data_IF_204043567732
#
_entry.id   IF_204043567732
#
_cell.length_a   1.000
_cell.length_b   1.000
_cell.length_c   1.000
_cell.angle_alpha   90.00
_cell.angle_beta   90.00
_cell.angle_gamma   90.00
#
_symmetry.space_group_name_H-M   'P 1'
#
loop_
_entity.id
_entity.type
_entity.pdbx_description
1 polymer ?
#
# COMPACT_ATOMS: atom_id res chain seq x y z
N UNK A 1 32.14 4.37 -78.31
CA UNK A 1 32.13 3.41 -77.95
C UNK A 1 33.27 2.48 -76.92
N UNK A 2 33.01 2.60 -75.76
CA UNK A 2 33.55 2.24 -74.36
C UNK A 2 33.28 1.79 -73.15
N UNK A 3 32.42 1.46 -72.86
CA UNK A 3 31.88 0.98 -71.22
C UNK A 3 33.31 0.97 -70.43
N UNK A 4 33.09 1.48 -69.16
CA UNK A 4 32.73 0.84 -67.88
C UNK A 4 32.87 1.93 -66.80
N UNK A 5 31.88 1.26 -65.51
CA UNK A 5 32.04 1.48 -64.49
C UNK A 5 32.43 2.80 -63.79
N UNK A 6 31.03 3.49 -62.82
CA UNK A 6 30.99 3.78 -61.69
C UNK A 6 31.47 2.91 -60.40
N UNK A 7 31.84 3.99 -59.77
CA UNK A 7 31.82 3.57 -58.35
C UNK A 7 30.82 3.92 -56.81
N UNK A 8 30.20 3.37 -56.36
CA UNK A 8 28.81 3.58 -55.54
C UNK A 8 29.71 3.98 -54.15
N UNK A 9 29.38 5.51 -53.95
CA UNK A 9 30.03 5.64 -52.58
C UNK A 9 29.13 5.38 -51.35
N UNK A 10 29.30 4.42 -50.45
CA UNK A 10 28.29 4.07 -49.71
C UNK A 10 28.34 4.98 -48.17
N UNK A 11 27.37 5.45 -48.31
CA UNK A 11 27.39 6.03 -46.74
C UNK A 11 27.11 5.27 -45.44
N UNK A 12 28.00 5.21 -44.84
CA UNK A 12 28.02 4.71 -43.41
C UNK A 12 27.41 5.76 -42.63
N UNK A 13 26.17 5.60 -42.23
CA UNK A 13 24.91 5.77 -41.52
C UNK A 13 25.63 5.32 -40.22
N UNK A 14 26.27 5.31 -38.79
CA UNK A 14 26.46 5.11 -37.42
C UNK A 14 25.10 5.30 -36.89
N UNK A 15 23.91 4.84 -37.00
CA UNK A 15 23.49 4.86 -35.86
C UNK A 15 23.27 4.67 -34.07
N UNK A 16 24.50 5.18 -33.52
CA UNK A 16 24.49 5.09 -32.45
C UNK A 16 23.12 4.60 -31.60
N UNK A 17 22.75 3.53 -31.40
CA UNK A 17 21.79 2.84 -30.60
C UNK A 17 21.92 3.18 -29.36
N UNK A 18 21.58 4.37 -28.61
CA UNK A 18 21.79 4.91 -27.05
C UNK A 18 20.62 3.83 -26.18
N UNK A 19 21.37 3.07 -26.04
CA UNK A 19 21.00 1.55 -25.18
C UNK A 19 20.68 2.30 -23.70
N UNK A 20 19.16 2.93 -23.15
CA UNK A 20 19.36 3.37 -22.08
C UNK A 20 18.74 2.11 -21.23
N UNK A 21 20.03 2.82 -20.16
CA UNK A 21 19.80 1.77 -19.11
C UNK A 21 18.32 1.72 -18.92
N UNK A 22 17.43 0.58 -18.71
CA UNK A 22 16.15 0.20 -18.47
C UNK A 22 16.81 0.39 -16.75
N UNK A 23 16.50 1.15 -15.64
CA UNK A 23 16.28 1.04 -15.25
C UNK A 23 15.13 -0.09 -14.59
N UNK A 24 16.02 -1.39 -13.90
CA UNK A 24 14.90 -2.27 -13.69
C UNK A 24 13.78 -1.97 -12.37
N UNK A 25 12.82 -1.82 -12.71
CA UNK A 25 11.62 -1.36 -12.12
C UNK A 25 11.45 -2.52 -10.84
N UNK A 26 11.56 -2.24 -9.97
CA UNK A 26 10.88 -3.13 -9.14
C UNK A 26 9.95 -3.70 -9.38
N UNK A 27 9.27 -5.02 -9.65
CA UNK A 27 8.43 -5.76 -10.34
C UNK A 27 7.28 -5.64 -9.33
N UNK A 28 6.30 -4.75 -9.10
CA UNK A 28 5.25 -4.87 -7.98
C UNK A 28 3.62 -5.65 -8.99
N UNK A 29 3.45 -6.08 -8.45
CA UNK A 29 2.00 -6.35 -8.60
C UNK A 29 0.97 -6.34 -7.54
N UNK A 30 -0.21 -5.42 -8.27
CA UNK A 30 -1.61 -5.09 -7.39
C UNK A 30 -2.19 -6.18 -6.93
N UNK A 31 -2.46 -6.52 -5.35
CA UNK A 31 -2.72 -7.72 -4.88
C UNK A 31 -4.77 -7.36 -4.40
N UNK A 32 -4.97 -6.03 -4.53
CA UNK A 32 -5.96 -5.61 -4.13
C UNK A 32 -5.80 -3.88 -3.68
N UNK A 33 -6.83 -3.16 -3.45
CA UNK A 33 -7.29 -2.21 -2.95
C UNK A 33 -8.12 -1.47 -2.01
N UNK A 34 -7.91 -0.23 -2.03
CA UNK A 34 -8.47 -0.04 -0.55
C UNK A 34 -8.80 2.02 -1.62
N UNK A 35 -10.36 2.14 -0.98
CA UNK A 35 -10.83 3.26 -1.35
C UNK A 35 -11.46 3.75 -0.45
N UNK A 36 -11.32 4.77 -0.20
CA UNK A 36 -11.31 5.89 0.79
C UNK A 36 -11.62 7.40 0.99
N UNK A 37 -12.66 7.89 2.06
CA UNK A 37 -12.58 9.33 2.03
C UNK A 37 -11.67 9.92 3.33
N UNK A 38 -10.57 10.88 3.30
CA UNK A 38 -9.87 11.10 4.24
C UNK A 38 -10.19 12.62 4.44
N UNK A 39 -10.94 13.01 5.53
CA UNK A 39 -11.50 14.05 5.66
C UNK A 39 -12.47 14.60 4.60
N UNK A 40 -12.11 15.53 3.17
CA UNK A 40 -12.70 16.02 1.81
C UNK A 40 -12.09 15.36 0.92
N UNK A 41 -11.18 14.40 1.11
CA UNK A 41 -10.13 14.03 -0.30
C UNK A 41 -10.88 12.49 -0.83
N UNK A 42 -10.87 12.32 -1.68
CA UNK A 42 -10.74 10.50 -2.34
C UNK A 42 -9.41 10.40 -2.24
N UNK A 43 -9.61 8.65 -1.83
CA UNK A 43 -8.31 7.90 -1.84
C UNK A 43 -8.31 6.82 -2.20
N UNK A 44 -7.26 6.77 -2.96
CA UNK A 44 -7.50 5.34 -3.92
C UNK A 44 -6.15 4.76 -3.92
N UNK A 45 -5.79 3.56 -3.18
CA UNK A 45 -4.62 2.76 -2.95
C UNK A 45 -4.59 1.43 -3.39
N UNK A 46 -3.19 1.05 -3.39
CA UNK A 46 -3.28 0.06 -4.21
C UNK A 46 -2.60 -0.90 -2.91
N UNK A 47 -2.79 -2.52 -2.75
CA UNK A 47 -2.15 -3.27 -1.65
C UNK A 47 -1.23 -4.29 -2.58
N UNK A 48 0.21 -4.46 -2.47
CA UNK A 48 1.53 -4.71 -3.07
C UNK A 48 2.10 -6.22 -2.94
N UNK A 49 2.48 -6.88 -3.54
CA UNK A 49 2.97 -7.95 -4.02
C UNK A 49 4.31 -7.70 -4.40
N UNK A 50 5.50 -7.78 -3.92
CA UNK A 50 6.80 -7.33 -3.95
C UNK A 50 7.78 -8.20 -3.87
N UNK A 51 7.96 -9.58 -5.34
CA UNK A 51 8.39 -10.29 -5.05
C UNK A 51 9.89 -10.36 -5.08
N UNK A 52 10.83 -9.77 -5.50
CA UNK A 52 12.20 -9.19 -5.19
C UNK A 52 12.16 -9.07 -3.71
N UNK A 53 11.75 -8.59 -2.96
CA UNK A 53 12.05 -8.24 -1.65
C UNK A 53 11.45 -9.36 -0.60
N UNK A 54 10.20 -10.41 -0.91
CA UNK A 54 9.19 -11.31 -0.51
C UNK A 54 8.12 -10.68 0.18
N UNK A 55 8.19 -9.79 -0.24
CA UNK A 55 7.03 -8.72 1.19
C UNK A 55 5.87 -8.80 0.32
N UNK A 56 4.78 -8.93 1.17
CA UNK A 56 3.51 -8.60 1.00
C UNK A 56 3.01 -6.98 1.51
N UNK A 57 2.60 -5.89 1.24
CA UNK A 57 1.75 -5.04 1.50
C UNK A 57 0.67 -5.37 2.58
N UNK A 58 0.46 -6.51 2.30
CA UNK A 58 -1.54 -6.87 2.44
C UNK A 58 -0.51 -8.30 3.45
N UNK A 59 -0.69 -8.82 4.66
CA UNK A 59 -0.02 -9.87 5.57
C UNK A 59 -0.29 -10.36 6.57
N UNK A 60 -0.62 -11.17 7.28
CA UNK A 60 -1.38 -11.97 7.73
C UNK A 60 0.05 -12.78 9.09
N UNK A 61 0.03 -12.36 10.13
CA UNK A 61 0.76 -12.82 10.86
C UNK A 61 -0.09 -13.37 12.39
N UNK A 62 0.96 -14.87 12.31
CA UNK A 62 0.11 -15.57 13.61
C UNK A 62 1.11 -15.88 15.25
N UNK A 63 0.77 -15.33 15.96
CA UNK A 63 1.76 -15.29 17.22
C UNK A 63 0.54 -16.43 18.45
N UNK A 64 0.87 -17.42 18.23
CA UNK A 64 0.01 -18.22 19.28
C UNK A 64 -1.76 -18.12 18.90
N UNK A 65 -2.66 -17.96 19.94
CA UNK A 65 -3.80 -17.75 19.66
C UNK A 65 -4.48 -16.07 19.31
N UNK A 66 -3.34 -15.53 18.56
CA UNK A 66 -3.46 -13.98 18.18
C UNK A 66 -3.35 -14.11 16.91
N UNK A 67 -4.18 -13.30 16.23
CA UNK A 67 -3.64 -13.11 14.29
C UNK A 67 -3.67 -11.64 14.32
N UNK A 68 -2.42 -10.68 13.57
CA UNK A 68 -2.81 -9.80 13.10
C UNK A 68 -2.65 -10.25 11.80
N UNK A 69 -3.59 -9.04 11.14
CA UNK A 69 -3.57 -8.76 9.77
C UNK A 69 -3.27 -7.05 9.66
N UNK A 70 -2.52 -6.87 8.59
CA UNK A 70 -1.83 -5.80 8.16
C UNK A 70 -2.36 -5.45 6.78
N UNK A 71 -3.11 -4.33 6.02
CA UNK A 71 -2.73 -3.92 5.52
C UNK A 71 -2.64 -2.13 4.65
N UNK A 72 -1.48 -2.27 4.25
CA UNK A 72 -0.76 -1.22 3.63
C UNK A 72 -1.45 -0.86 2.52
N UNK A 73 -2.11 0.00 2.04
CA UNK A 73 -2.88 0.88 0.46
C UNK A 73 -1.41 1.99 0.00
N UNK A 74 -1.13 2.07 -1.10
CA UNK A 74 -0.07 2.55 -1.42
C UNK A 74 -1.19 3.16 -2.55
N UNK A 75 -0.32 4.92 -2.61
CA UNK A 75 -1.08 5.95 -3.76
C UNK A 75 -0.13 5.48 -4.88
N UNK A 76 -0.75 4.45 -6.03
CA UNK A 76 -0.21 4.14 -7.19
C UNK A 76 0.41 5.26 -7.63
N UNK A 77 -0.49 6.69 -7.85
CA UNK A 77 0.17 8.05 -8.39
C UNK A 77 1.67 8.39 -7.79
N UNK A 78 2.25 8.00 -6.83
CA UNK A 78 3.26 8.64 -6.02
C UNK A 78 4.28 8.44 -6.53
N UNK A 79 5.25 9.74 -5.94
CA UNK A 79 6.78 9.62 -6.56
C UNK A 79 7.61 8.27 -5.64
N UNK A 80 6.97 7.74 -5.01
CA UNK A 80 6.98 6.82 -3.99
C UNK A 80 6.23 5.83 -2.95
N UNK A 81 6.56 4.89 -3.36
CA UNK A 81 6.04 3.93 -2.28
C UNK A 81 5.45 4.09 -0.88
N UNK A 82 6.76 4.71 -0.56
CA UNK A 82 6.49 4.97 1.23
C UNK A 82 5.30 6.31 1.55
N UNK A 83 4.90 7.14 0.04
CA UNK A 83 4.24 7.91 0.07
C UNK A 83 2.82 7.91 0.26
N UNK A 84 1.94 8.83 0.62
CA UNK A 84 0.54 8.78 0.66
C UNK A 84 0.13 7.56 1.41
N UNK A 85 0.16 6.29 2.08
CA UNK A 85 0.14 5.10 2.51
C UNK A 85 -0.71 5.72 3.50
N UNK A 86 -2.19 4.39 3.35
CA UNK A 86 -3.16 4.32 4.54
C UNK A 86 -2.66 3.13 4.93
N UNK A 87 -2.74 2.94 6.19
CA UNK A 87 -2.61 1.39 7.02
C UNK A 87 -3.54 1.27 7.85
N UNK A 88 -3.93 -0.04 7.43
CA UNK A 88 -5.01 -0.87 8.84
C UNK A 88 -4.74 -1.99 9.50
N UNK A 89 -4.36 -2.11 10.38
CA UNK A 89 -3.73 -3.01 11.32
C UNK A 89 -4.83 -3.59 12.27
N UNK A 90 -5.01 -4.88 12.44
CA UNK A 90 -6.71 -5.66 13.14
C UNK A 90 -5.50 -6.58 14.01
N UNK A 91 -5.99 -7.06 14.88
CA UNK A 91 -5.58 -7.95 15.68
C UNK A 91 -6.44 -8.95 16.16
N UNK A 92 -6.62 -10.03 15.75
CA UNK A 92 -7.77 -11.00 15.85
C UNK A 92 -7.60 -12.07 16.78
N UNK A 93 -8.41 -12.61 17.80
CA UNK A 93 -7.96 -13.83 18.81
C UNK A 93 -9.04 -15.22 17.94
N UNK A 94 -8.23 -15.81 17.71
CA UNK A 94 -8.35 -16.74 16.64
C UNK A 94 -7.50 -16.83 15.10
N UNK A 95 -7.61 -17.67 14.15
CA UNK A 95 -7.01 -18.15 12.97
C UNK A 95 -7.86 -18.98 12.03
N UNK A 96 -9.25 -18.57 12.33
CA UNK A 96 -10.28 -18.77 11.04
C UNK A 96 -11.16 -17.56 11.05
N UNK A 97 -12.07 -17.79 9.92
CA UNK A 97 -13.47 -16.31 9.71
C UNK A 97 -14.29 -16.24 10.88
N UNK A 98 -13.94 -16.86 12.13
CA UNK A 98 -15.14 -16.92 13.10
C UNK A 98 -14.14 -16.17 14.54
N UNK A 99 -12.74 -15.64 14.15
CA UNK A 99 -11.83 -14.84 15.06
C UNK A 99 -12.69 -13.46 15.45
N UNK A 100 -12.76 -13.24 16.73
CA UNK A 100 -12.93 -11.83 17.22
C UNK A 100 -12.11 -10.53 17.24
N UNK A 101 -12.46 -9.28 16.76
CA UNK A 101 -11.72 -8.30 16.54
C UNK A 101 -11.00 -7.47 18.04
N UNK A 102 -10.24 -7.79 18.21
CA UNK A 102 -9.52 -7.55 19.81
C UNK A 102 -9.05 -6.23 19.87
N UNK A 103 -8.11 -5.34 18.51
CA UNK A 103 -7.82 -4.27 18.38
C UNK A 103 -7.92 -3.97 16.90
N UNK A 104 -8.08 -2.44 16.53
CA UNK A 104 -7.51 -2.23 15.13
C UNK A 104 -7.04 -0.62 15.10
N UNK A 105 -6.16 -0.70 14.32
CA UNK A 105 -5.43 0.82 14.76
C UNK A 105 -5.15 0.88 12.76
N UNK A 106 -5.40 2.15 12.78
CA UNK A 106 -6.01 3.01 11.34
C UNK A 106 -4.57 4.27 11.72
N UNK A 107 -4.30 4.11 10.28
CA UNK A 107 -3.11 5.78 10.25
C UNK A 107 -2.85 5.58 8.61
N UNK A 108 -2.53 7.31 8.49
CA UNK A 108 -2.43 7.83 7.30
C UNK A 108 -1.04 8.51 7.67
N UNK A 109 -0.12 8.38 5.93
CA UNK A 109 1.05 8.96 5.91
C UNK A 109 1.16 9.23 5.06
N UNK A 110 0.78 10.68 4.66
CA UNK A 110 1.35 11.83 3.37
C UNK A 110 2.36 11.60 2.94
N UNK A 111 3.20 11.85 3.43
CA UNK A 111 4.63 12.19 3.69
C UNK A 111 5.13 11.01 3.65
N UNK A 112 4.96 10.12 3.96
CA UNK A 112 5.34 8.63 4.13
C UNK A 112 6.49 8.99 6.12
N UNK A 113 7.52 8.42 5.95
CA UNK A 113 8.31 8.90 7.30
C UNK A 113 8.33 10.29 7.94
N UNK A 114 8.01 11.18 7.27
CA UNK A 114 8.00 12.53 7.19
C UNK A 114 7.01 13.07 7.74
N UNK A 115 6.72 13.63 9.16
CA UNK A 115 5.67 14.52 9.36
C UNK A 115 5.32 15.43 8.28
N UNK A 116 3.68 15.59 8.44
CA UNK A 116 2.73 15.42 9.24
C UNK A 116 2.13 13.90 8.99
N UNK A 117 2.03 13.11 10.62
CA UNK A 117 1.25 11.89 10.59
C UNK A 117 0.04 11.80 11.39
N UNK A 118 -0.64 11.49 10.54
CA UNK A 118 -2.05 10.79 11.22
C UNK A 118 -2.49 9.43 11.27
N UNK A 119 -2.50 9.52 12.99
CA UNK A 119 -3.25 8.12 13.51
C UNK A 119 -4.45 8.23 13.83
N UNK A 120 -5.25 7.26 14.40
CA UNK A 120 -6.49 6.80 15.22
C UNK A 120 -6.23 6.90 16.63
N UNK A 121 -5.12 6.93 17.13
CA UNK A 121 -4.22 6.39 18.45
C UNK A 121 -4.66 7.56 19.21
N UNK A 122 -5.12 8.21 20.11
CA UNK A 122 -5.67 8.95 21.03
C UNK A 122 -6.70 9.99 20.37
N UNK A 123 -7.03 9.50 19.12
CA UNK A 123 -8.27 10.45 18.81
C UNK A 123 -9.53 10.34 20.01
N UNK A 124 -9.52 9.83 20.63
CA UNK A 124 -11.20 9.76 21.75
C UNK A 124 -12.37 9.36 21.16
N UNK A 125 -11.88 8.64 19.56
CA UNK A 125 -12.61 7.71 18.68
C UNK A 125 -11.95 6.15 18.62
N UNK A 126 -12.55 5.34 19.01
CA UNK A 126 -11.74 4.29 18.70
C UNK A 126 -12.30 3.72 17.17
N UNK A 127 -11.56 2.76 15.95
CA UNK A 127 -11.22 3.09 14.98
C UNK A 127 -12.62 1.45 14.81
N UNK A 128 -13.19 1.75 13.49
CA UNK A 128 -14.11 0.28 13.19
C UNK A 128 -13.76 -0.53 11.93
N UNK A 129 -13.55 -1.65 12.20
CA UNK A 129 -13.24 -2.40 10.97
C UNK A 129 -14.12 -3.62 11.36
N UNK A 130 -14.96 -3.55 9.59
CA UNK A 130 -16.23 -4.79 9.62
C UNK A 130 -15.58 -5.47 8.48
N UNK A 131 -15.94 -6.93 8.69
CA UNK A 131 -15.56 -7.66 7.56
C UNK A 131 -16.50 -8.13 7.21
N UNK A 132 -16.57 -7.84 5.72
CA UNK A 132 -17.67 -8.85 5.23
C UNK A 132 -17.29 -10.41 4.18
N UNK A 133 -16.12 -10.20 4.28
CA UNK A 133 -15.36 -11.40 4.41
C UNK A 133 -14.10 -11.69 4.59
N UNK A 134 -13.63 -12.50 5.26
CA UNK A 134 -12.47 -13.19 5.55
C UNK A 134 -12.21 -14.39 5.57
N UNK A 135 -10.76 -14.53 4.59
CA UNK A 135 -10.32 -16.07 4.95
C UNK A 135 -8.94 -15.89 5.13
N UNK A 136 -8.44 -16.60 6.49
CA UNK A 136 -7.26 -16.82 6.61
C UNK A 136 -6.12 -18.01 6.77
N UNK A 137 -6.51 -18.77 5.47
CA UNK A 137 -6.26 -19.90 5.61
C UNK A 137 -5.15 -19.62 4.21
N UNK A 138 -4.47 -20.33 3.56
CA UNK A 138 -3.66 -20.54 2.94
C UNK A 138 -3.41 -19.15 1.65
N UNK A 139 -2.77 -18.32 2.16
CA UNK A 139 -2.75 -17.04 1.43
C UNK A 139 -3.73 -16.37 1.04
N UNK A 140 -4.49 -15.95 2.23
CA UNK A 140 -5.67 -15.84 2.37
C UNK A 140 -6.56 -14.16 1.77
N UNK A 141 -7.39 -13.84 2.32
CA UNK A 141 -8.26 -12.64 1.65
C UNK A 141 -9.07 -11.76 2.69
N UNK A 142 -9.25 -10.52 2.93
CA UNK A 142 -9.80 -9.83 3.21
C UNK A 142 -10.72 -8.50 2.90
N UNK A 143 -11.57 -8.38 2.82
CA UNK A 143 -13.01 -7.78 2.31
C UNK A 143 -13.97 -6.79 3.09
N UNK A 144 -13.79 -5.50 2.95
CA UNK A 144 -14.76 -4.83 3.89
C UNK A 144 -14.82 -3.78 4.39
N UNK A 145 -15.18 -2.99 5.03
CA UNK A 145 -15.68 -1.58 5.47
C UNK A 145 -14.61 -0.96 6.87
N UNK A 146 -14.80 -0.06 6.81
CA UNK A 146 -13.73 1.22 8.05
C UNK A 146 -13.83 2.23 7.93
N UNK A 147 -14.13 2.65 9.35
CA UNK A 147 -13.90 4.57 9.53
C UNK A 147 -13.14 4.43 10.83
N UNK A 148 -12.78 5.58 11.19
CA UNK A 148 -12.09 6.13 12.03
C UNK A 148 -11.86 7.39 12.14
N UNK A 149 -11.53 8.23 13.47
CA UNK A 149 -11.22 9.72 13.24
C UNK A 149 -9.60 9.74 13.03
N UNK A 150 -8.65 10.40 12.77
CA UNK A 150 -7.10 10.15 12.40
C UNK A 150 -6.90 11.85 12.83
N UNK A 151 -5.90 11.76 14.16
CA UNK A 151 -5.47 13.09 14.18
C UNK A 151 -4.12 13.69 14.05
N UNK A 152 -3.83 14.43 13.77
CA UNK A 152 -2.70 15.07 13.32
C UNK A 152 -1.05 14.75 14.09
N UNK A 153 -0.08 14.38 14.01
CA UNK A 153 1.11 14.60 14.73
C UNK A 153 2.33 14.79 14.28
N UNK A 154 2.96 15.87 15.14
CA UNK A 154 4.08 16.48 14.82
C UNK A 154 5.61 15.80 14.77
N UNK A 155 5.61 14.77 15.02
CA UNK A 155 5.92 13.51 15.43
C UNK A 155 5.79 12.31 16.17
N UNK A 156 6.38 10.82 15.46
CA UNK A 156 5.56 9.87 16.27
C UNK A 156 5.59 9.64 17.53
N UNK A 157 6.45 10.94 18.69
CA UNK A 157 6.52 10.61 20.25
C UNK A 157 5.39 11.57 20.59
N UNK A 158 5.19 13.10 19.41
CA UNK A 158 4.42 13.87 20.11
C UNK A 158 2.92 13.23 20.19
N UNK A 159 1.96 14.21 21.04
CA UNK A 159 0.40 14.20 21.69
C UNK A 159 0.01 14.33 20.29
N UNK A 160 -1.26 13.64 20.13
CA UNK A 160 -2.33 13.92 19.11
C UNK A 160 -2.75 15.31 19.28
N UNK A 161 -2.85 16.29 18.04
CA UNK A 161 -3.74 17.50 17.82
C UNK A 161 -4.91 17.10 17.34
N UNK A 162 -6.13 17.50 18.93
CA UNK A 162 -6.94 16.50 18.64
C UNK A 162 -8.19 18.24 17.71
N UNK A 163 -7.38 18.76 17.59
CA UNK A 163 -7.84 19.97 17.24
C UNK A 163 -7.65 19.97 15.42
N UNK A 164 -7.00 19.03 15.11
CA UNK A 164 -6.62 18.53 13.54
C UNK A 164 -6.89 17.24 13.55
N UNK A 165 -8.22 16.80 13.11
CA UNK A 165 -8.32 15.44 13.09
C UNK A 165 -9.43 15.18 11.87
N UNK A 166 -9.31 14.58 11.03
CA UNK A 166 -9.99 14.26 9.61
C UNK A 166 -10.80 12.63 9.99
N UNK A 167 -11.81 12.58 9.86
CA UNK A 167 -12.76 11.46 9.28
C UNK A 167 -12.12 10.76 8.20
N UNK A 168 -12.19 9.43 8.23
CA UNK A 168 -12.07 8.60 7.66
C UNK A 168 -12.84 7.19 7.49
N UNK A 169 -13.30 7.06 5.79
CA UNK A 169 -14.11 5.90 6.15
C UNK A 169 -13.90 5.61 4.48
N UNK A 170 -14.29 3.83 4.71
CA UNK A 170 -13.29 3.31 3.44
C UNK A 170 -13.77 1.72 3.20
N UNK A 171 -13.30 1.58 2.06
CA UNK A 171 -13.72 0.16 1.83
C UNK A 171 -12.23 -0.07 1.36
N UNK A 172 -11.91 -1.84 1.72
CA UNK A 172 -10.64 -2.58 1.16
C UNK A 172 -11.81 -3.80 0.68
N UNK A 173 -10.72 -4.46 -0.38
CA UNK A 173 -10.53 -6.05 -0.97
C UNK A 173 -9.26 -6.60 -1.52
N UNK A 174 -8.41 -6.93 -0.67
CA UNK A 174 -7.37 -7.58 -1.04
C UNK A 174 -6.87 -9.01 -0.54
N UNK A 175 -6.11 -10.01 -1.62
CA UNK A 175 -5.63 -10.71 -0.97
C UNK A 175 -4.68 -10.59 -0.03
N UNK A 176 -4.41 -11.40 1.20
CA UNK A 176 -3.12 -11.68 1.80
C UNK A 176 -2.41 -12.40 1.89
N UNK A 177 -0.97 -12.08 2.14
CA UNK A 177 0.10 -12.96 2.27
C UNK A 177 0.28 -13.15 3.43
N UNK A 178 0.70 -14.75 4.16
CA UNK A 178 1.36 -15.30 5.09
C UNK A 178 2.45 -14.39 5.11
N UNK A 179 3.13 -13.75 5.99
CA UNK A 179 4.18 -13.23 6.68
C UNK A 179 5.52 -14.19 7.26
N UNK A 180 6.38 -14.72 6.18
CA UNK A 180 7.50 -15.32 6.63
C UNK A 180 7.62 -15.07 8.23
#
# INVERSE_FOLDING_TARGET
MKLYQAPILAAFGLTLCLAQPALAQIAKTAMGSVEATIGDRAYSGETLNVPSEGTSTAEIRSFGPVTSIQIQAHDPEADSLMRNVLTIEVSLMGSDASASIMETTISWWPEGMSPPYYLGEDSGTAPEVVFDRLSLEDGGSAQGRFSAVLCRRDSLLAEADTSNCLPVEGTFDTALRKAD
#
